data_IF_572611533776
#
_entry.id   IF_572611533776
#
_cell.length_a   1.000
_cell.length_b   1.000
_cell.length_c   1.000
_cell.angle_alpha   90.00
_cell.angle_beta   90.00
_cell.angle_gamma   90.00
#
_symmetry.space_group_name_H-M   'P 1'
#
loop_
_entity.id
_entity.type
_entity.pdbx_description
1 polymer ?
#
# COMPACT_ATOMS: atom_id res chain seq x y z
N UNK A 1 26.78 -14.89 -33.89
CA UNK A 1 25.12 -14.39 -33.87
C UNK A 1 25.14 -13.55 -32.30
N UNK A 2 25.56 -12.99 -32.04
CA UNK A 2 25.94 -12.38 -30.46
C UNK A 2 24.94 -11.38 -30.28
N UNK A 3 23.64 -12.09 -28.95
CA UNK A 3 22.77 -12.08 -28.63
C UNK A 3 22.84 -10.37 -27.67
N UNK A 4 23.15 -9.38 -28.18
CA UNK A 4 23.21 -7.84 -27.23
C UNK A 4 22.14 -8.26 -26.63
N UNK A 5 22.48 -8.47 -25.43
CA UNK A 5 21.52 -8.09 -24.03
C UNK A 5 21.60 -6.43 -24.14
N UNK A 6 20.17 -6.03 -24.49
CA UNK A 6 19.70 -4.68 -24.65
C UNK A 6 19.16 -4.66 -22.85
N UNK A 7 20.13 -4.06 -21.82
CA UNK A 7 20.03 -4.01 -20.25
C UNK A 7 18.69 -2.72 -20.64
N UNK A 8 17.73 -2.48 -21.53
CA UNK A 8 17.35 -1.19 -21.17
C UNK A 8 16.62 -1.41 -20.11
N UNK A 9 17.36 -0.62 -19.11
CA UNK A 9 16.73 -0.62 -17.42
C UNK A 9 16.14 0.11 -17.47
N UNK A 10 14.38 -0.26 -17.25
CA UNK A 10 12.91 0.70 -16.88
C UNK A 10 13.46 1.83 -15.80
N UNK A 11 12.99 2.58 -16.27
CA UNK A 11 12.95 3.67 -15.37
C UNK A 11 12.11 4.34 -14.20
N UNK A 12 13.09 4.73 -13.25
CA UNK A 12 12.41 3.93 -11.74
C UNK A 12 12.32 5.29 -11.07
N UNK A 13 10.85 5.84 -10.81
CA UNK A 13 10.77 7.25 -10.53
C UNK A 13 9.93 6.47 -8.97
N UNK A 14 10.77 7.34 -7.77
CA UNK A 14 10.56 7.11 -6.80
C UNK A 14 9.65 8.13 -6.60
N UNK A 15 8.48 7.90 -5.34
CA UNK A 15 7.58 8.79 -5.09
C UNK A 15 6.91 8.97 -3.26
N UNK A 16 6.72 10.16 -3.24
CA UNK A 16 6.14 10.10 -1.69
C UNK A 16 7.25 10.02 -0.50
N UNK A 17 6.95 9.77 0.64
CA UNK A 17 7.42 9.65 1.78
C UNK A 17 7.06 9.03 2.33
N UNK A 18 7.60 7.71 3.17
CA UNK A 18 7.02 6.77 4.38
C UNK A 18 7.70 7.74 5.62
N UNK A 19 6.43 8.45 6.43
CA UNK A 19 6.93 8.86 7.60
C UNK A 19 7.78 8.12 8.43
N UNK A 20 9.12 8.89 9.22
CA UNK A 20 9.88 8.16 9.69
C UNK A 20 11.06 6.80 9.57
N UNK A 21 10.70 6.91 8.10
CA UNK A 21 11.04 5.65 7.56
C UNK A 21 12.62 6.08 6.38
N UNK A 22 12.39 7.24 5.74
CA UNK A 22 13.35 7.78 4.42
C UNK A 22 13.03 6.69 3.08
N UNK A 23 12.35 6.19 3.36
CA UNK A 23 11.76 5.05 2.09
C UNK A 23 10.47 6.02 1.56
N UNK A 24 10.55 5.43 0.32
CA UNK A 24 9.44 6.47 -1.04
C UNK A 24 8.22 5.47 -0.68
N UNK A 25 7.33 6.38 -0.81
CA UNK A 25 5.71 5.46 -0.11
C UNK A 25 5.79 4.61 -1.75
N UNK A 26 6.39 4.87 -2.56
CA UNK A 26 5.60 3.89 -3.81
C UNK A 26 6.52 4.28 -5.21
N UNK A 27 6.87 3.06 -5.56
CA UNK A 27 8.12 3.55 -7.13
C UNK A 27 6.50 3.43 -8.39
N UNK A 28 7.27 4.01 -9.39
CA UNK A 28 6.38 3.87 -10.73
C UNK A 28 8.12 3.22 -11.48
N UNK A 29 7.48 2.40 -12.22
CA UNK A 29 8.47 1.86 -13.32
C UNK A 29 7.91 1.74 -14.62
N UNK A 30 9.15 2.34 -15.79
CA UNK A 30 8.97 2.17 -16.74
C UNK A 30 7.41 2.82 -17.87
N UNK A 31 7.28 4.43 -16.81
CA UNK A 31 6.01 5.17 -17.55
C UNK A 31 6.19 5.90 -18.83
N UNK A 32 7.82 6.40 -18.65
CA UNK A 32 7.95 6.93 -20.11
C UNK A 32 7.75 6.35 -21.24
N UNK A 33 8.31 4.64 -20.61
CA UNK A 33 8.37 3.27 -21.88
C UNK A 33 7.64 2.53 -22.19
N UNK A 34 6.38 2.89 -21.47
CA UNK A 34 5.20 2.26 -21.40
C UNK A 34 4.70 2.00 -23.04
N UNK A 35 4.49 1.41 -23.81
CA UNK A 35 4.39 0.70 -24.90
C UNK A 35 2.57 0.62 -24.89
N UNK A 36 1.95 0.16 -23.98
CA UNK A 36 0.10 0.51 -24.05
C UNK A 36 0.39 1.62 -23.15
N UNK A 37 -1.11 2.06 -22.86
CA UNK A 37 -1.79 2.81 -21.84
C UNK A 37 -2.17 2.39 -21.10
N UNK A 38 -1.60 1.29 -20.60
CA UNK A 38 -2.19 0.75 -19.01
C UNK A 38 -0.97 1.10 -18.08
N UNK A 39 -1.10 1.18 -16.52
CA UNK A 39 -0.59 0.92 -15.49
C UNK A 39 -1.14 0.10 -14.72
N UNK A 40 -0.10 -1.18 -14.06
CA UNK A 40 -0.25 -2.06 -13.07
C UNK A 40 0.02 -2.14 -12.37
N UNK A 41 -0.96 -1.47 -10.87
CA UNK A 41 -0.55 -1.33 -9.74
C UNK A 41 -0.56 -2.03 -8.99
N UNK A 42 0.25 -2.45 -8.08
CA UNK A 42 0.50 -3.41 -6.52
C UNK A 42 0.36 -2.57 -5.56
N UNK A 43 -1.17 -2.26 -4.88
CA UNK A 43 -1.46 -1.06 -4.17
C UNK A 43 -1.18 -1.75 -2.64
N UNK A 44 -0.80 -3.24 -2.41
CA UNK A 44 -0.79 -3.95 -0.75
C UNK A 44 0.46 -4.65 -1.24
N UNK A 45 1.49 -4.52 -1.82
CA UNK A 45 2.82 -5.34 -1.84
C UNK A 45 3.55 -3.90 -0.85
N UNK A 46 3.51 -3.77 -0.22
CA UNK A 46 4.39 -2.89 1.11
C UNK A 46 4.53 -3.40 1.97
N UNK A 47 6.02 -3.51 1.97
CA UNK A 47 6.55 -3.99 3.27
C UNK A 47 7.52 -3.21 4.49
N UNK A 48 7.69 -1.67 3.93
CA UNK A 48 8.34 -0.80 4.58
C UNK A 48 7.36 -0.49 5.85
N UNK A 49 8.01 -0.99 6.94
CA UNK A 49 7.64 -0.53 8.45
C UNK A 49 8.21 0.02 9.01
N UNK A 50 7.70 1.45 9.14
CA UNK A 50 8.45 2.20 9.94
C UNK A 50 8.24 1.58 11.61
N UNK A 51 9.99 1.47 12.35
CA UNK A 51 9.67 0.78 14.05
C UNK A 51 8.81 1.08 14.51
N UNK A 52 8.80 2.77 14.64
CA UNK A 52 7.11 2.91 15.47
C UNK A 52 5.97 2.52 15.33
N UNK A 53 5.36 2.18 13.80
CA UNK A 53 3.96 1.91 13.26
C UNK A 53 4.46 -0.25 14.17
N UNK A 54 5.24 -0.01 13.96
CA UNK A 54 5.63 -2.02 14.22
C UNK A 54 5.51 -2.00 15.74
N UNK A 55 5.52 -1.31 16.70
CA UNK A 55 5.91 -1.61 17.97
C UNK A 55 4.22 -1.14 18.31
N UNK A 56 3.36 -0.74 17.52
CA UNK A 56 2.02 -0.36 17.97
C UNK A 56 1.29 -1.53 17.62
N UNK A 57 1.59 -2.28 16.45
CA UNK A 57 1.11 -3.50 16.41
C UNK A 57 0.59 -4.80 17.35
N UNK A 58 0.00 -5.04 17.65
CA UNK A 58 -0.97 -6.16 19.02
C UNK A 58 -0.37 -7.37 18.15
N UNK A 59 -0.21 -7.82 17.10
CA UNK A 59 0.74 -8.77 16.83
C UNK A 59 1.39 -8.91 15.42
N UNK A 60 2.12 -7.83 15.24
CA UNK A 60 2.77 -7.83 14.47
C UNK A 60 3.36 -8.44 12.79
N UNK A 61 3.48 -10.22 13.17
CA UNK A 61 4.03 -10.95 12.52
C UNK A 61 3.02 -11.31 11.71
N UNK A 62 1.90 -11.87 12.41
CA UNK A 62 0.55 -12.54 11.72
C UNK A 62 0.09 -11.45 11.30
N UNK A 63 -0.07 -10.33 11.78
CA UNK A 63 -0.90 -9.10 11.31
C UNK A 63 -0.03 -8.34 10.15
N UNK A 64 0.95 -8.50 9.57
CA UNK A 64 1.77 -8.64 7.91
C UNK A 64 1.33 -9.52 7.26
N UNK A 65 1.16 -10.86 7.49
CA UNK A 65 1.02 -11.71 6.67
C UNK A 65 -0.59 -11.76 6.59
N UNK A 66 -1.47 -11.42 7.20
CA UNK A 66 -2.75 -10.65 6.12
C UNK A 66 -2.95 -9.89 5.48
N UNK A 67 -2.26 -8.63 5.86
CA UNK A 67 -2.67 -7.87 4.98
C UNK A 67 -1.38 -7.34 4.29
N UNK A 68 -0.47 -8.19 4.12
CA UNK A 68 0.54 -8.10 2.42
C UNK A 68 0.03 -8.59 1.52
N UNK A 69 -0.32 -8.64 0.36
CA UNK A 69 -0.37 -8.87 -0.45
C UNK A 69 1.41 -9.38 -1.43
N UNK A 70 1.61 -10.41 -0.40
CA UNK A 70 2.99 -11.32 -1.08
C UNK A 70 3.19 -11.24 -2.14
N UNK A 71 4.03 -11.12 -2.80
CA UNK A 71 4.96 -11.39 -4.46
C UNK A 71 3.72 -10.62 -5.50
N UNK A 72 3.15 -10.37 -5.02
CA UNK A 72 1.83 -9.69 -5.98
C UNK A 72 2.84 -7.95 -6.83
N UNK A 73 4.18 -7.47 -6.13
CA UNK A 73 4.71 -6.59 -6.45
C UNK A 73 5.72 -7.25 -7.29
N UNK A 74 6.10 -8.20 -7.37
CA UNK A 74 6.97 -9.31 -8.12
C UNK A 74 6.19 -9.61 -9.60
N UNK A 75 5.03 -10.21 -9.45
CA UNK A 75 3.81 -10.42 -10.54
C UNK A 75 4.00 -9.53 -11.09
N UNK A 76 3.21 -8.09 -10.31
CA UNK A 76 2.92 -7.11 -11.29
C UNK A 76 3.76 -6.57 -12.42
N UNK A 77 5.62 -6.32 -11.76
CA UNK A 77 6.81 -6.09 -12.32
C UNK A 77 6.82 -7.21 -13.69
N UNK A 78 7.14 -8.40 -13.10
CA UNK A 78 6.75 -9.49 -14.41
C UNK A 78 6.11 -9.37 -15.82
N UNK A 79 4.84 -9.15 -15.43
CA UNK A 79 3.86 -8.79 -16.01
C UNK A 79 3.71 -7.31 -16.84
N UNK A 80 3.98 -6.39 -16.47
CA UNK A 80 4.55 -5.27 -16.86
C UNK A 80 5.98 -5.48 -18.24
N UNK A 81 7.00 -6.17 -17.65
CA UNK A 81 7.77 -6.44 -18.53
C UNK A 81 7.18 -7.58 -19.89
N UNK A 82 7.12 -8.59 -19.42
CA UNK A 82 6.37 -9.08 -20.51
C UNK A 82 5.23 -8.53 -21.59
N UNK A 83 4.45 -7.42 -20.96
CA UNK A 83 3.41 -6.57 -22.04
C UNK A 83 4.07 -5.22 -22.50
N UNK A 84 4.93 -4.66 -22.02
CA UNK A 84 5.34 -3.24 -21.72
C UNK A 84 4.51 -2.32 -21.40
N UNK A 85 3.89 -2.57 -20.53
CA UNK A 85 3.02 -1.79 -19.46
C UNK A 85 3.28 -1.06 -18.25
N UNK A 86 3.37 0.27 -18.04
CA UNK A 86 3.72 0.68 -17.02
C UNK A 86 3.57 0.00 -15.32
N UNK A 87 3.94 -0.26 -14.29
CA UNK A 87 4.07 -0.06 -12.98
C UNK A 87 4.02 0.69 -11.90
N UNK A 88 3.29 0.47 -10.66
CA UNK A 88 2.99 1.00 -9.73
C UNK A 88 3.60 -0.02 -8.60
N UNK A 89 4.23 0.35 -7.49
CA UNK A 89 4.74 -0.65 -6.88
C UNK A 89 4.61 0.37 -5.55
N UNK A 90 3.68 0.22 -4.73
CA UNK A 90 3.65 0.78 -3.11
C UNK A 90 4.61 -0.06 -2.70
N UNK A 91 5.40 0.82 -1.42
CA UNK A 91 5.93 0.39 -0.40
C UNK A 91 5.88 0.41 0.87
N UNK A 92 4.57 1.75 1.21
CA UNK A 92 4.07 1.56 2.74
C UNK A 92 3.20 0.47 2.39
N UNK A 93 2.61 0.00 3.60
CA UNK A 93 2.34 -1.42 4.24
C UNK A 93 1.07 -0.76 4.48
N UNK A 94 -0.17 -1.68 3.97
CA UNK A 94 -1.63 -1.97 4.07
C UNK A 94 -1.97 -1.31 5.36
N UNK A 95 -1.06 -2.01 6.46
CA UNK A 95 -1.36 -1.93 7.94
C UNK A 95 -1.54 0.02 8.32
N UNK A 96 -0.61 0.50 7.32
CA UNK A 96 -0.22 2.17 7.25
C UNK A 96 -1.47 2.55 6.76
N UNK A 97 -2.05 2.43 5.49
CA UNK A 97 -2.94 3.03 4.36
C UNK A 97 -3.32 2.09 3.44
N UNK A 98 -4.30 2.08 3.47
CA UNK A 98 -4.90 0.96 2.46
C UNK A 98 -5.95 2.21 1.46
N UNK A 99 -4.15 1.97 0.68
CA UNK A 99 -4.91 2.54 -0.97
C UNK A 99 -5.84 2.23 -1.87
N UNK A 100 -6.85 1.08 -1.36
CA UNK A 100 -8.07 0.43 -1.95
C UNK A 100 -9.38 0.94 -1.18
N UNK A 101 -9.32 2.27 -0.02
CA UNK A 101 -9.90 2.80 0.20
C UNK A 101 -10.58 4.31 0.25
N UNK A 102 -10.95 4.81 0.61
CA UNK A 102 -11.64 6.04 0.28
C UNK A 102 -10.56 7.01 1.46
N UNK A 103 -10.10 8.20 0.88
CA UNK A 103 -9.94 9.06 2.06
C UNK A 103 -10.20 9.08 2.86
N UNK A 104 -11.38 9.33 3.11
CA UNK A 104 -12.36 9.74 4.04
C UNK A 104 -13.30 8.66 5.26
N UNK A 105 -12.24 7.05 4.10
CA UNK A 105 -12.72 5.79 5.20
C UNK A 105 -11.97 5.85 6.45
N UNK A 106 -12.11 6.85 7.55
CA UNK A 106 -11.41 6.91 8.75
C UNK A 106 -12.20 6.15 9.94
N UNK A 107 -11.86 5.59 11.30
CA UNK A 107 -12.43 5.18 11.96
C UNK A 107 -12.06 6.23 12.66
N UNK A 108 -12.62 6.88 12.98
CA UNK A 108 -12.19 8.28 14.02
C UNK A 108 -12.09 8.42 15.23
N UNK A 109 -12.19 7.33 15.66
CA UNK A 109 -12.51 6.42 17.51
C UNK A 109 -10.84 5.96 17.37
N UNK A 110 -9.90 6.16 16.14
CA UNK A 110 -8.37 5.91 16.62
C UNK A 110 -7.77 6.85 16.59
N UNK A 111 -8.48 7.80 16.51
CA UNK A 111 -7.47 9.20 16.76
C UNK A 111 -7.61 10.23 17.79
N UNK A 112 -8.01 9.48 18.92
CA UNK A 112 -8.05 10.26 20.34
C UNK A 112 -8.97 11.34 20.35
N UNK A 113 -8.68 12.33 19.77
CA UNK A 113 -9.20 13.76 19.83
C UNK A 113 -10.56 13.77 18.98
N UNK A 114 -11.43 12.68 18.74
CA UNK A 114 -12.90 12.67 18.03
C UNK A 114 -12.54 12.88 16.59
N UNK A 115 -13.62 13.09 16.15
CA UNK A 115 -13.88 13.53 14.79
C UNK A 115 -14.02 14.98 14.36
N UNK A 116 -13.15 15.53 13.44
CA UNK A 116 -13.52 17.06 13.01
C UNK A 116 -14.36 17.10 12.73
N UNK A 117 -14.92 18.66 13.31
CA UNK A 117 -16.16 19.41 12.98
C UNK A 117 -16.60 19.57 11.65
N UNK A 118 -17.30 19.38 10.67
CA UNK A 118 -17.99 19.33 9.68
C UNK A 118 -17.33 18.28 8.41
N UNK A 119 -16.72 16.99 8.64
CA UNK A 119 -16.89 15.78 8.41
C UNK A 119 -18.18 15.13 8.71
N UNK A 120 -18.68 14.86 7.15
CA UNK A 120 -19.82 13.82 7.37
C UNK A 120 -19.46 12.70 6.78
N UNK A 121 -19.28 11.76 8.05
CA UNK A 121 -19.28 10.30 7.28
C UNK A 121 -20.97 9.76 6.35
N UNK A 122 -20.60 9.90 5.52
CA UNK A 122 -21.59 9.61 4.29
C UNK A 122 -21.89 8.48 3.99
N UNK A 123 -22.22 7.16 4.37
CA UNK A 123 -22.93 6.06 3.66
C UNK A 123 -22.41 4.73 5.16
N UNK A 124 -23.53 4.15 4.06
CA UNK A 124 -23.79 3.28 5.32
C UNK A 124 -22.74 1.93 4.63
N UNK A 125 -21.55 2.09 3.27
CA UNK A 125 -21.00 1.36 3.00
C UNK A 125 -19.44 1.61 2.95
N UNK A 126 -19.16 2.40 4.11
CA UNK A 126 -17.58 2.55 4.78
C UNK A 126 -17.48 1.48 5.59
N UNK A 127 -16.20 0.56 5.06
CA UNK A 127 -15.47 -0.23 5.28
C UNK A 127 -14.55 0.46 7.13
N UNK A 128 -14.50 1.35 6.92
CA UNK A 128 -13.94 1.80 8.53
C UNK A 128 -15.03 1.24 9.73
N UNK A 129 -16.34 1.13 9.66
CA UNK A 129 -16.94 0.59 10.26
C UNK A 129 -17.10 -1.01 10.73
N UNK A 130 -16.46 -1.70 10.27
CA UNK A 130 -16.21 -3.14 10.36
C UNK A 130 -14.65 -3.03 10.92
N UNK A 131 -14.03 -2.04 10.89
CA UNK A 131 -12.60 -2.02 11.26
C UNK A 131 -11.89 -2.29 10.15
N UNK A 132 -12.09 -1.93 9.03
CA UNK A 132 -11.42 -2.46 7.49
C UNK A 132 -11.21 -1.04 6.83
N UNK A 133 -11.06 -0.18 7.28
CA UNK A 133 -11.56 1.31 6.69
C UNK A 133 -10.02 1.23 5.70
N UNK A 134 -9.30 2.86 5.80
CA UNK A 134 -8.77 3.47 5.10
C UNK A 134 -6.93 3.08 5.98
N UNK A 135 -7.20 3.19 7.31
CA UNK A 135 -6.23 2.50 8.33
C UNK A 135 -6.74 1.50 8.81
N UNK A 136 -6.74 0.20 8.58
CA UNK A 136 -7.39 -1.03 9.81
C UNK A 136 -7.02 -0.78 10.37
N UNK A 137 -8.22 -1.15 11.48
CA UNK A 137 -8.21 -0.98 12.91
C UNK A 137 -8.43 -2.75 12.91
N UNK A 138 -8.84 -3.61 12.39
CA UNK A 138 -9.08 -5.05 12.52
C UNK A 138 -8.52 -5.45 11.75
N UNK A 139 -7.60 -7.11 12.55
CA UNK A 139 -7.27 -8.14 11.47
C UNK A 139 -8.09 -9.24 11.34
N UNK A 140 -8.36 -9.79 10.19
CA UNK A 140 -9.17 -10.42 9.29
C UNK A 140 -8.58 -11.93 10.42
N UNK A 141 -9.65 -13.04 11.39
CA UNK A 141 -9.10 -13.36 11.75
C UNK A 141 -8.19 -13.45 13.20
N UNK A 142 -7.60 -12.30 13.48
CA UNK A 142 -6.72 -11.68 14.56
C UNK A 142 -7.94 -11.25 15.74
N UNK A 143 -8.75 -9.97 15.59
CA UNK A 143 -9.38 -8.99 15.58
C UNK A 143 -8.77 -7.85 16.05
N UNK A 144 -8.65 -7.26 17.26
CA UNK A 144 -7.62 -5.80 16.80
C UNK A 144 -6.41 -5.51 16.21
N UNK A 145 -5.82 -5.16 15.57
CA UNK A 145 -4.28 -4.86 15.03
C UNK A 145 -3.92 -4.13 16.11
N UNK A 146 -4.41 -3.52 16.81
CA UNK A 146 -2.80 -2.41 17.22
C UNK A 146 -3.11 -2.27 18.94
N UNK A 147 -2.24 -1.92 19.67
CA UNK A 147 -2.30 -1.73 20.78
C UNK A 147 -3.53 -0.21 21.34
N UNK A 148 -3.63 -0.69 22.37
CA UNK A 148 -4.53 0.29 23.23
C UNK A 148 -2.96 1.52 23.59
#
# INVERSE_FOLDING_TARGET
>A
MEAAAHSDSREVIPGGMIPGSGVPAFTLLGVRQAKLPVLIAAPHGGRSYPAEIESRMRNPGIAKLRLEDRLVDELATAVADLTGAATLVAHAPRAMLDLNRAPDDLDWSMLGEGRPTGQVHSSANRRARSGLGLVPRRVSGVGEGWNA
#
